data_IF_878315435758
#
_entry.id   IF_878315435758
#
_cell.length_a   1.000
_cell.length_b   1.000
_cell.length_c   1.000
_cell.angle_alpha   90.00
_cell.angle_beta   90.00
_cell.angle_gamma   90.00
#
_symmetry.space_group_name_H-M   'P 1'
#
loop_
_entity.id
_entity.type
_entity.pdbx_description
1 polymer ?
#
# COMPACT_ATOMS: atom_id res chain seq x y z
N UNK A 1 46.84 -8.80 -60.36
CA UNK A 1 47.25 -8.71 -58.68
C UNK A 1 46.86 -7.42 -58.24
N UNK A 2 46.15 -8.18 -57.33
CA UNK A 2 45.05 -6.80 -56.58
C UNK A 2 45.87 -7.66 -55.10
N UNK A 3 45.73 -6.59 -54.37
CA UNK A 3 46.22 -7.75 -52.75
C UNK A 3 45.01 -7.47 -51.96
N UNK A 4 44.80 -8.62 -51.34
CA UNK A 4 43.85 -8.68 -50.04
C UNK A 4 44.59 -7.71 -49.00
N UNK A 5 44.12 -6.90 -48.65
CA UNK A 5 44.12 -6.41 -46.89
C UNK A 5 43.35 -7.21 -46.16
N UNK A 6 44.11 -7.75 -45.06
CA UNK A 6 43.79 -8.52 -43.73
C UNK A 6 43.39 -7.94 -42.92
N UNK A 7 42.14 -7.20 -42.60
CA UNK A 7 41.98 -6.06 -41.27
C UNK A 7 42.36 -7.24 -40.01
N UNK A 8 42.92 -7.27 -39.26
CA UNK A 8 42.89 -8.09 -37.96
C UNK A 8 42.21 -6.98 -36.84
N UNK A 9 41.40 -7.52 -36.40
CA UNK A 9 40.09 -7.28 -35.66
C UNK A 9 40.66 -7.76 -34.53
N UNK A 10 41.60 -7.59 -33.87
CA UNK A 10 41.81 -7.46 -32.20
C UNK A 10 40.76 -7.11 -31.35
N UNK A 11 40.37 -7.85 -30.95
CA UNK A 11 38.85 -7.54 -29.68
C UNK A 11 39.87 -6.94 -28.66
N UNK A 12 40.16 -5.67 -28.37
CA UNK A 12 40.37 -5.54 -26.89
C UNK A 12 39.08 -5.80 -25.93
N UNK A 13 39.97 -6.24 -24.97
CA UNK A 13 38.93 -7.34 -23.81
C UNK A 13 38.63 -5.60 -22.91
N UNK A 14 37.48 -5.19 -22.92
CA UNK A 14 37.23 -4.41 -21.53
C UNK A 14 38.11 -4.28 -20.44
N UNK A 15 38.69 -3.50 -19.43
CA UNK A 15 39.31 -3.59 -18.54
C UNK A 15 38.17 -3.58 -17.21
N UNK A 16 38.62 -4.68 -16.72
CA UNK A 16 37.97 -5.87 -15.08
C UNK A 16 37.76 -4.14 -14.48
N UNK A 17 36.44 -3.92 -14.99
CA UNK A 17 35.71 -2.72 -13.33
C UNK A 17 34.68 -3.43 -12.32
N UNK A 18 35.59 -2.80 -11.80
CA UNK A 18 34.75 -3.09 -10.31
C UNK A 18 33.34 -3.76 -10.15
N UNK A 19 33.20 -4.91 -10.03
CA UNK A 19 32.10 -5.75 -9.86
C UNK A 19 31.14 -5.37 -8.96
N UNK A 20 30.21 -4.10 -9.33
CA UNK A 20 29.32 -3.84 -8.33
C UNK A 20 28.35 -4.58 -8.49
N UNK A 21 28.16 -5.20 -7.31
CA UNK A 21 26.95 -6.31 -7.11
C UNK A 21 25.39 -5.13 -6.85
N UNK A 22 24.32 -5.47 -7.68
CA UNK A 22 22.98 -4.79 -7.44
C UNK A 22 22.53 -5.54 -6.73
N UNK A 23 21.39 -4.95 -5.81
CA UNK A 23 20.16 -5.30 -4.94
C UNK A 23 19.07 -5.05 -6.08
N UNK A 24 18.25 -5.96 -7.06
CA UNK A 24 17.40 -5.90 -7.42
C UNK A 24 15.69 -5.79 -6.25
N UNK A 25 14.77 -5.22 -7.04
CA UNK A 25 13.69 -5.50 -6.64
C UNK A 25 12.46 -5.02 -7.36
N UNK A 26 11.48 -5.90 -7.23
CA UNK A 26 9.89 -5.60 -8.28
C UNK A 26 8.94 -4.90 -7.73
N UNK A 27 8.45 -4.08 -8.55
CA UNK A 27 7.02 -3.31 -8.06
C UNK A 27 6.01 -3.10 -9.27
N UNK A 28 4.60 -3.33 -8.81
CA UNK A 28 3.80 -2.82 -10.18
C UNK A 28 3.07 -2.08 -9.83
N UNK A 29 3.07 -1.21 -10.97
CA UNK A 29 2.18 0.39 -11.20
C UNK A 29 0.80 -0.10 -12.19
N UNK A 30 0.02 0.39 -11.39
CA UNK A 30 -1.30 0.86 -12.78
C UNK A 30 -0.25 1.66 -13.89
N UNK A 31 -0.92 1.14 -14.94
CA UNK A 31 -0.53 1.68 -16.11
C UNK A 31 -1.05 3.25 -16.26
N UNK A 32 -0.25 3.80 -16.90
CA UNK A 32 -0.63 5.57 -16.67
C UNK A 32 0.15 6.26 -15.21
N UNK A 33 0.39 4.95 -14.58
CA UNK A 33 1.41 5.60 -12.39
C UNK A 33 2.15 5.17 -12.69
N UNK A 34 3.10 4.81 -13.61
CA UNK A 34 4.10 4.19 -13.57
C UNK A 34 5.47 5.36 -13.71
N UNK A 35 5.04 7.03 -13.74
CA UNK A 35 5.77 7.63 -13.61
C UNK A 35 6.17 7.78 -12.12
N UNK A 36 5.12 7.87 -11.33
CA UNK A 36 4.53 8.14 -9.61
C UNK A 36 5.91 6.57 -9.43
N UNK A 37 5.34 5.74 -9.69
CA UNK A 37 6.33 4.69 -9.14
C UNK A 37 7.57 4.37 -8.90
N UNK A 38 8.38 4.99 -10.36
CA UNK A 38 9.36 5.36 -10.93
C UNK A 38 10.70 6.63 -9.85
N UNK A 39 9.10 7.50 -9.85
CA UNK A 39 9.65 8.92 -8.99
C UNK A 39 10.08 8.28 -7.40
N UNK A 40 9.20 7.75 -6.80
CA UNK A 40 9.00 7.41 -5.65
C UNK A 40 10.42 6.56 -5.17
N UNK A 41 10.41 5.24 -6.17
CA UNK A 41 11.95 4.30 -5.79
C UNK A 41 13.11 5.05 -6.56
N UNK A 42 13.38 6.15 -7.42
CA UNK A 42 14.20 7.11 -7.77
C UNK A 42 14.68 7.66 -6.30
N UNK A 43 13.65 8.06 -5.34
CA UNK A 43 13.89 9.32 -4.33
C UNK A 43 14.38 8.48 -2.94
N UNK A 44 14.22 7.10 -3.52
CA UNK A 44 14.58 6.08 -2.35
C UNK A 44 16.18 5.48 -2.67
N UNK A 45 16.99 5.98 -3.97
CA UNK A 45 17.90 5.74 -4.51
C UNK A 45 18.25 4.35 -5.51
N UNK A 46 16.75 3.80 -5.85
CA UNK A 46 16.31 3.09 -6.85
C UNK A 46 16.70 3.67 -8.38
N UNK A 47 17.69 2.55 -9.06
CA UNK A 47 17.06 3.22 -10.63
C UNK A 47 16.21 1.93 -11.59
N UNK A 48 15.34 2.81 -12.15
CA UNK A 48 14.69 1.64 -13.34
C UNK A 48 15.49 1.09 -14.12
N UNK A 49 15.53 -0.62 -14.28
CA UNK A 49 16.74 -1.74 -14.83
C UNK A 49 15.55 -2.00 -15.99
N UNK A 50 14.38 -2.60 -15.49
CA UNK A 50 13.41 -2.96 -16.76
C UNK A 50 12.15 -2.74 -16.59
N UNK A 51 11.30 -1.93 -17.54
CA UNK A 51 9.83 -2.06 -17.49
C UNK A 51 9.17 -3.19 -18.55
N UNK A 52 8.47 -3.91 -18.05
CA UNK A 52 7.05 -5.05 -18.93
C UNK A 52 5.87 -4.43 -18.35
N UNK A 53 5.56 -3.98 -20.15
CA UNK A 53 4.38 -3.20 -19.87
C UNK A 53 2.90 -4.52 -20.07
N UNK A 54 2.08 -4.43 -19.60
CA UNK A 54 1.15 -5.47 -19.38
C UNK A 54 -0.12 -4.22 -19.86
N UNK A 55 -1.38 -5.15 -20.08
CA UNK A 55 -2.69 -4.50 -20.00
C UNK A 55 -3.03 -3.46 -19.68
N UNK A 56 -3.21 -4.23 -18.11
CA UNK A 56 -3.50 -3.32 -16.81
C UNK A 56 -2.43 -2.55 -16.34
N UNK A 57 -1.63 -3.37 -15.94
CA UNK A 57 -0.33 -2.92 -14.93
C UNK A 57 1.05 -3.61 -16.13
N UNK A 58 1.76 -2.58 -14.96
CA UNK A 58 3.36 -2.35 -15.57
C UNK A 58 4.31 -2.90 -14.97
N UNK A 59 5.06 -4.17 -15.13
CA UNK A 59 5.84 -4.66 -13.73
C UNK A 59 7.16 -3.92 -14.39
N UNK A 60 7.35 -3.25 -13.16
CA UNK A 60 9.04 -2.58 -12.95
C UNK A 60 9.84 -3.51 -12.24
N UNK A 61 11.09 -3.39 -12.61
CA UNK A 61 12.10 -4.24 -11.79
C UNK A 61 13.11 -2.27 -11.72
N UNK A 62 13.30 -2.60 -10.43
CA UNK A 62 14.36 -1.46 -10.01
C UNK A 62 15.69 -2.28 -9.72
N UNK A 63 16.86 -1.45 -10.05
CA UNK A 63 17.89 -1.76 -9.45
C UNK A 63 19.14 -0.54 -8.00
N UNK A 64 19.71 -1.22 -7.36
CA UNK A 64 20.36 -0.36 -6.36
C UNK A 64 21.32 -1.05 -6.45
N UNK A 65 22.81 0.09 -6.58
CA UNK A 65 24.24 -0.72 -5.90
C UNK A 65 24.15 -1.04 -4.16
N UNK A 66 24.65 -2.02 -4.48
CA UNK A 66 24.79 -3.02 -2.98
C UNK A 66 26.43 -2.43 -2.61
N UNK A 67 25.89 -1.55 -1.73
CA UNK A 67 26.73 -0.72 -1.08
C UNK A 67 28.29 -1.94 -0.07
N UNK A 68 29.37 -1.35 -0.68
CA UNK A 68 30.65 -2.69 -0.22
C UNK A 68 30.90 -2.58 1.01
N UNK A 69 30.31 -1.58 2.05
CA UNK A 69 30.31 -2.34 3.03
C UNK A 69 29.26 -1.96 4.23
N UNK A 70 28.73 -3.05 4.89
CA UNK A 70 27.76 -2.99 5.38
C UNK A 70 27.81 -2.21 6.99
N UNK A 71 28.87 -1.69 7.22
CA UNK A 71 29.57 -0.47 8.36
C UNK A 71 28.82 1.11 7.93
N UNK A 72 28.87 1.28 6.34
CA UNK A 72 28.71 2.40 5.71
C UNK A 72 26.88 2.47 6.06
N UNK A 73 26.44 1.42 6.33
CA UNK A 73 24.88 1.05 6.34
C UNK A 73 24.17 1.68 7.59
N UNK A 74 25.08 0.53 8.78
CA UNK A 74 24.85 0.92 10.04
C UNK A 74 25.05 2.46 10.57
N UNK A 75 26.42 2.72 9.85
CA UNK A 75 26.37 4.52 10.03
C UNK A 75 25.03 5.50 9.48
N UNK A 76 25.08 5.40 8.02
CA UNK A 76 24.27 5.68 7.78
C UNK A 76 22.48 5.88 8.35
N UNK A 77 22.38 4.93 8.66
CA UNK A 77 21.22 4.51 9.65
C UNK A 77 21.33 5.31 11.25
N UNK A 78 22.38 4.98 11.75
CA UNK A 78 22.51 5.75 12.39
C UNK A 78 22.45 7.37 12.48
N UNK A 79 22.80 7.74 11.38
CA UNK A 79 22.98 9.49 11.03
C UNK A 79 22.04 9.68 10.75
N UNK A 80 20.90 8.74 10.17
CA UNK A 80 19.90 9.89 9.47
C UNK A 80 18.81 9.31 10.89
N UNK A 81 18.80 8.76 11.90
CA UNK A 81 17.74 8.81 13.16
C UNK A 81 18.40 9.35 14.43
N UNK A 82 19.44 9.41 13.87
CA UNK A 82 20.31 10.28 15.67
C UNK A 82 19.46 11.58 16.00
N UNK A 83 18.71 12.58 14.98
CA UNK A 83 17.74 13.35 15.72
C UNK A 83 16.69 13.05 16.96
N UNK A 84 16.05 11.51 16.05
CA UNK A 84 14.80 11.14 16.93
C UNK A 84 15.27 10.78 18.27
N UNK A 85 17.13 10.20 18.13
CA UNK A 85 17.69 9.58 19.33
C UNK A 85 18.36 10.53 20.66
N UNK A 86 18.31 11.87 20.16
CA UNK A 86 19.15 13.04 20.72
C UNK A 86 18.61 13.41 21.29
N UNK A 87 17.01 13.48 21.40
CA UNK A 87 15.89 14.50 22.61
C UNK A 87 15.82 13.23 23.81
N UNK A 88 16.17 11.99 23.43
CA UNK A 88 16.16 11.16 25.19
C UNK A 88 17.04 11.82 26.50
N UNK A 89 16.54 12.74 27.41
CA UNK A 89 17.30 13.44 28.06
C UNK A 89 16.99 13.03 28.97
N UNK A 90 16.01 11.70 29.57
CA UNK A 90 15.66 10.95 30.81
C UNK A 90 16.88 10.01 30.96
N UNK A 91 17.54 9.74 32.26
CA UNK A 91 18.43 8.81 32.64
C UNK A 91 17.87 7.54 32.71
N UNK A 92 16.74 7.08 32.68
CA UNK A 92 15.68 5.61 32.19
C UNK A 92 15.44 5.49 31.03
N UNK A 93 15.65 5.92 29.99
CA UNK A 93 15.75 6.05 28.33
C UNK A 93 17.25 5.40 28.25
N UNK A 94 18.33 5.87 28.66
CA UNK A 94 19.17 5.46 28.55
C UNK A 94 19.88 3.93 28.88
N UNK A 95 19.23 3.87 30.27
CA UNK A 95 19.66 2.40 31.18
C UNK A 95 18.21 1.43 30.05
N UNK A 96 17.56 1.87 29.09
CA UNK A 96 16.67 0.88 28.39
C UNK A 96 17.42 0.84 27.36
N UNK A 97 17.88 1.80 26.91
CA UNK A 97 18.87 1.64 25.50
C UNK A 97 19.52 0.71 25.30
N UNK A 98 20.62 1.00 26.60
CA UNK A 98 21.83 0.51 26.80
C UNK A 98 21.49 -1.45 26.85
N UNK A 99 20.62 -1.42 27.85
CA UNK A 99 20.11 -2.72 27.86
C UNK A 99 19.27 -3.56 26.62
N UNK A 100 18.94 -2.42 25.77
CA UNK A 100 18.59 -3.02 24.65
C UNK A 100 19.68 -3.42 23.36
N UNK A 101 20.77 -3.00 23.69
CA UNK A 101 22.19 -2.85 22.57
C UNK A 101 22.69 -3.75 22.96
N UNK A 102 22.91 -4.16 24.40
CA UNK A 102 23.21 -5.50 25.25
C UNK A 102 22.59 -6.71 24.70
N UNK A 103 21.53 -6.50 24.62
CA UNK A 103 20.29 -7.74 24.07
C UNK A 103 20.93 -8.16 22.38
N UNK A 104 21.11 -6.98 21.67
CA UNK A 104 21.41 -7.12 20.27
C UNK A 104 22.56 -7.74 19.87
N UNK A 105 23.71 -7.40 21.07
CA UNK A 105 25.14 -7.79 20.73
C UNK A 105 25.45 -8.78 21.35
N UNK A 106 24.67 -9.65 22.56
CA UNK A 106 24.31 -10.78 22.96
C UNK A 106 23.56 -11.66 21.88
N UNK A 107 22.59 -11.28 20.70
CA UNK A 107 22.36 -12.38 20.08
C UNK A 107 22.94 -12.43 18.81
N UNK A 108 23.86 -11.01 18.61
CA UNK A 108 24.86 -11.69 17.59
C UNK A 108 25.91 -12.50 17.88
N UNK A 109 27.06 -12.10 19.27
CA UNK A 109 27.36 -13.44 19.26
C UNK A 109 26.81 -14.56 20.03
N UNK A 110 25.69 -14.75 20.10
CA UNK A 110 25.18 -15.81 20.03
C UNK A 110 24.99 -17.00 18.82
N UNK A 111 24.54 -15.93 17.74
CA UNK A 111 24.36 -16.79 16.21
C UNK A 111 25.86 -16.92 16.02
N UNK A 112 26.61 -16.67 16.33
CA UNK A 112 28.00 -16.60 15.83
C UNK A 112 28.97 -18.17 17.05
N UNK A 113 27.93 -18.25 17.69
CA UNK A 113 28.49 -19.68 18.49
C UNK A 113 27.76 -21.13 18.16
N UNK A 114 26.87 -20.35 17.71
CA UNK A 114 25.64 -21.38 17.20
C UNK A 114 25.97 -22.54 15.74
N UNK A 115 27.04 -22.20 14.72
CA UNK A 115 27.01 -22.80 13.76
C UNK A 115 28.18 -23.89 14.11
N UNK A 116 28.30 -24.39 15.31
CA UNK A 116 28.85 -26.11 15.41
C UNK A 116 28.12 -27.36 16.43
N UNK A 117 26.74 -27.18 16.69
CA UNK A 117 26.27 -28.15 17.54
C UNK A 117 25.38 -28.92 17.37
N UNK A 118 24.45 -29.81 16.41
CA UNK A 118 23.40 -30.56 16.09
C UNK A 118 23.01 -31.04 17.57
N UNK A 119 21.94 -30.95 17.67
CA UNK A 119 21.07 -32.15 18.76
C UNK A 119 20.29 -31.45 19.50
N UNK A 120 19.04 -32.19 19.29
CA UNK A 120 17.70 -31.62 19.48
C UNK A 120 16.76 -32.33 20.96
N UNK A 121 15.65 -31.84 20.73
CA UNK A 121 15.11 -32.01 22.10
C UNK A 121 13.76 -30.97 22.30
N UNK A 122 13.08 -31.85 21.98
CA UNK A 122 11.56 -31.07 22.78
C UNK A 122 11.27 -31.00 24.25
N UNK A 123 10.06 -29.94 24.45
CA UNK A 123 10.16 -29.55 25.68
C UNK A 123 8.86 -28.59 25.08
N UNK A 124 7.65 -29.06 25.87
CA UNK A 124 6.52 -28.44 26.06
C UNK A 124 6.14 -28.15 27.56
N UNK A 125 5.45 -26.33 27.59
CA UNK A 125 4.50 -26.23 28.57
C UNK A 125 3.55 -25.55 28.26
N UNK A 126 1.88 -26.03 28.30
CA UNK A 126 1.51 -25.52 29.83
C UNK A 126 0.86 -24.23 29.95
N UNK A 127 -0.18 -24.18 29.98
CA UNK A 127 -1.37 -23.49 30.42
C UNK A 127 -1.32 -22.92 31.74
N UNK A 128 -1.43 -21.50 31.69
CA UNK A 128 -2.32 -21.46 33.64
C UNK A 128 -2.97 -20.05 33.38
N UNK A 129 -4.33 -20.44 34.10
CA UNK A 129 -5.36 -18.87 34.20
C UNK A 129 -4.91 -18.17 34.93
N UNK A 130 -5.71 -16.31 34.54
CA UNK A 130 -5.81 -15.78 35.71
C UNK A 130 -7.19 -14.76 35.89
N UNK A 131 -8.15 -15.73 36.42
CA UNK A 131 -8.79 -14.74 37.58
C UNK A 131 -9.02 -13.37 37.45
N UNK A 132 -10.70 -12.84 38.05
CA UNK A 132 -11.19 -11.83 37.39
C UNK A 132 -11.11 -10.92 38.64
N UNK A 133 -11.74 -9.62 38.19
CA UNK A 133 -12.42 -8.71 39.25
C UNK A 133 -11.62 -7.39 39.67
N UNK A 134 -12.28 -6.81 40.33
CA UNK A 134 -13.75 -5.75 40.20
C UNK A 134 -13.80 -4.13 39.71
N UNK A 135 -14.35 -3.28 39.69
CA UNK A 135 -15.25 -2.65 39.63
C UNK A 135 -14.52 -1.02 40.62
N UNK A 136 -14.71 0.25 39.93
CA UNK A 136 -14.59 1.33 40.40
C UNK A 136 -14.78 2.31 39.16
N UNK A 137 -15.94 3.73 39.82
CA UNK A 137 -16.75 3.68 40.74
C UNK A 137 -17.12 5.21 39.76
N UNK A 138 -18.83 5.23 39.54
CA UNK A 138 -19.29 6.87 39.08
C UNK A 138 -18.72 8.04 39.96
N UNK A 139 -18.52 8.79 38.71
CA UNK A 139 -18.47 10.30 38.80
C UNK A 139 -19.72 10.77 38.66
N UNK A 140 -20.57 11.44 39.25
CA UNK A 140 -22.03 12.22 38.24
C UNK A 140 -21.39 13.46 38.08
N UNK A 141 -20.88 14.26 37.38
CA UNK A 141 -21.01 15.54 37.31
C UNK A 141 -21.94 16.32 36.41
N UNK A 142 -22.48 16.82 37.43
CA UNK A 142 -24.17 17.54 36.69
C UNK A 142 -23.38 19.07 35.87
N UNK A 143 -23.89 18.56 34.43
CA UNK A 143 -23.91 19.85 33.83
C UNK A 143 -25.16 20.56 33.89
N UNK A 144 -25.31 21.69 34.08
CA UNK A 144 -26.49 22.47 33.49
C UNK A 144 -26.84 22.42 32.32
N UNK A 145 -27.91 22.36 32.20
CA UNK A 145 -28.39 22.55 30.46
C UNK A 145 -28.62 23.38 30.13
N UNK A 146 -28.01 23.89 29.24
CA UNK A 146 -28.08 25.23 28.54
C UNK A 146 -29.03 24.89 27.15
N UNK A 147 -30.30 25.88 27.42
CA UNK A 147 -31.30 25.89 26.18
C UNK A 147 -30.47 25.27 24.91
N UNK A 148 -30.34 24.45 24.41
CA UNK A 148 -29.41 23.91 23.06
C UNK A 148 -30.61 24.46 21.82
N UNK A 149 -30.48 25.69 21.30
CA UNK A 149 -31.26 26.17 20.26
C UNK A 149 -31.23 24.87 19.21
N UNK A 150 -32.40 24.48 18.79
CA UNK A 150 -32.54 22.98 18.06
C UNK A 150 -31.72 23.34 16.86
N UNK A 151 -30.80 22.05 16.68
CA UNK A 151 -30.24 22.35 15.07
C UNK A 151 -30.84 22.22 13.99
N UNK A 152 -30.81 22.81 12.88
CA UNK A 152 -31.73 22.75 11.72
C UNK A 152 -31.72 21.25 11.44
N UNK A 153 -32.86 20.86 11.00
CA UNK A 153 -33.25 19.94 10.70
C UNK A 153 -33.10 19.69 8.83
N UNK A 154 -31.56 18.83 9.27
CA UNK A 154 -30.87 18.32 8.43
C UNK A 154 -31.91 17.71 7.14
N UNK A 155 -31.75 18.09 5.61
CA UNK A 155 -32.86 17.50 4.62
C UNK A 155 -32.53 16.12 4.65
N UNK A 156 -33.47 15.00 4.64
CA UNK A 156 -33.05 13.77 4.34
C UNK A 156 -32.25 13.40 3.07
N UNK A 157 -31.24 12.99 3.02
CA UNK A 157 -30.44 12.40 2.33
C UNK A 157 -31.02 11.32 1.62
N UNK A 158 -31.10 11.11 0.43
CA UNK A 158 -32.22 10.13 -0.02
C UNK A 158 -30.70 9.68 -1.85
N UNK A 159 -30.41 8.43 -1.29
CA UNK A 159 -29.71 7.95 -2.92
C UNK A 159 -30.04 7.87 -4.13
N UNK A 160 -29.64 8.40 -5.23
CA UNK A 160 -30.69 8.53 -6.32
C UNK A 160 -29.16 7.52 -7.66
N UNK A 161 -28.49 7.11 -7.11
CA UNK A 161 -27.94 6.45 -7.69
C UNK A 161 -27.98 4.72 -8.56
N UNK A 162 -27.24 4.22 -9.07
CA UNK A 162 -27.00 2.38 -9.64
C UNK A 162 -27.57 2.24 -8.06
N UNK A 163 -28.04 0.76 -8.13
CA UNK A 163 -27.93 -0.09 -7.11
C UNK A 163 -26.54 -1.05 -7.40
N UNK A 164 -25.95 -0.79 -5.32
CA UNK A 164 -24.41 -1.10 -5.39
C UNK A 164 -24.56 -2.55 -4.23
N UNK A 165 -23.88 -2.69 -4.08
CA UNK A 165 -23.06 -3.36 -2.71
C UNK A 165 -21.55 -3.55 -2.03
N UNK A 166 -21.12 -3.29 -1.23
CA UNK A 166 -20.41 -2.94 -0.36
C UNK A 166 -19.96 -4.88 -0.18
N UNK A 167 -19.16 -4.96 -1.01
CA UNK A 167 -18.92 -6.46 -0.51
C UNK A 167 -17.43 -6.86 0.82
N UNK A 168 -16.48 -5.98 0.57
CA UNK A 168 -15.47 -5.82 1.42
C UNK A 168 -15.40 -4.62 2.13
N UNK A 169 -15.01 -4.23 3.51
CA UNK A 169 -14.10 -3.15 3.48
C UNK A 169 -13.26 -3.78 4.85
N UNK A 170 -12.18 -2.97 4.04
CA UNK A 170 -10.85 -3.26 4.91
C UNK A 170 -10.21 -1.55 5.32
N UNK A 171 -10.08 -1.44 6.73
CA UNK A 171 -10.06 -0.43 7.74
C UNK A 171 -8.92 -0.38 7.86
N UNK A 172 -7.80 0.98 7.83
CA UNK A 172 -6.86 1.34 7.84
C UNK A 172 -5.86 1.30 7.02
N UNK A 173 -6.44 0.99 5.90
CA UNK A 173 -5.32 0.82 4.93
C UNK A 173 -4.31 1.76 4.16
N UNK A 174 -3.47 1.60 4.06
CA UNK A 174 -2.30 2.39 3.30
C UNK A 174 -1.60 3.51 4.85
N UNK A 175 -0.47 4.12 4.33
CA UNK A 175 -0.14 5.35 5.51
C UNK A 175 -1.16 6.34 6.06
N UNK A 176 -1.87 6.66 5.29
CA UNK A 176 -3.14 7.47 5.65
C UNK A 176 -4.11 6.70 6.55
N UNK A 177 -4.02 5.16 7.19
CA UNK A 177 -5.23 4.97 7.32
C UNK A 177 -6.60 5.06 6.56
N UNK A 178 -6.96 5.11 5.80
CA UNK A 178 -8.05 4.72 5.07
C UNK A 178 -8.62 3.91 4.65
N UNK A 179 -9.93 3.73 5.18
CA UNK A 179 -10.91 2.70 4.93
C UNK A 179 -11.38 2.73 3.42
N UNK A 180 -11.15 0.99 2.45
CA UNK A 180 -11.16 1.13 1.33
C UNK A 180 -12.84 0.31 1.28
N UNK A 181 -13.50 0.96 0.51
CA UNK A 181 -14.56 0.08 0.28
C UNK A 181 -14.61 -0.41 -1.30
N UNK A 182 -14.20 -1.93 -1.21
CA UNK A 182 -14.66 -2.63 -2.08
C UNK A 182 -16.30 -2.93 -2.84
N UNK A 183 -16.56 -2.52 -3.99
CA UNK A 183 -18.38 -1.88 -4.24
C UNK A 183 -18.37 -2.81 -5.84
N UNK A 184 -19.46 -3.69 -5.75
CA UNK A 184 -20.14 -4.40 -6.71
C UNK A 184 -21.22 -4.18 -7.25
N UNK A 185 -21.08 -3.72 -8.39
CA UNK A 185 -22.23 -3.31 -9.22
C UNK A 185 -22.47 -4.25 -10.37
N UNK A 186 -23.57 -3.97 -11.00
CA UNK A 186 -24.03 -4.19 -12.27
C UNK A 186 -23.07 -3.76 -13.84
N UNK A 187 -23.26 -4.43 -14.33
CA UNK A 187 -22.06 -3.83 -15.63
C UNK A 187 -23.09 -2.82 -16.13
N UNK A 188 -21.99 -1.59 -16.61
CA UNK A 188 -22.57 -0.43 -17.27
C UNK A 188 -22.66 -0.41 -18.76
N UNK A 189 -23.83 0.76 -18.86
CA UNK A 189 -23.13 1.30 -20.65
C UNK A 189 -21.95 1.99 -20.73
N UNK A 190 -20.99 1.16 -21.00
CA UNK A 190 -19.55 2.21 -21.65
C UNK A 190 -20.24 3.10 -22.70
N UNK A 191 -21.15 3.07 -23.81
CA UNK A 191 -20.97 3.67 -24.61
C UNK A 191 -21.40 5.14 -24.25
N UNK A 192 -21.12 5.92 -23.25
CA UNK A 192 -21.56 7.05 -22.90
C UNK A 192 -20.43 7.06 -21.71
N UNK A 193 -20.54 8.60 -21.16
CA UNK A 193 -19.92 9.16 -20.02
C UNK A 193 -20.87 8.84 -18.83
N UNK A 194 -22.00 8.38 -18.61
CA UNK A 194 -23.13 8.18 -17.88
C UNK A 194 -22.83 7.17 -16.64
N UNK A 195 -21.73 6.36 -17.14
CA UNK A 195 -21.52 5.42 -16.00
C UNK A 195 -20.25 5.91 -15.05
N UNK A 196 -19.43 7.19 -15.78
CA UNK A 196 -18.48 8.05 -14.95
C UNK A 196 -19.64 8.58 -13.71
N UNK A 197 -20.44 9.76 -13.84
CA UNK A 197 -21.63 9.84 -13.25
C UNK A 197 -22.41 9.16 -11.88
N UNK A 198 -22.66 8.12 -12.59
CA UNK A 198 -22.98 6.79 -11.44
C UNK A 198 -22.42 6.31 -10.54
N UNK A 199 -20.90 6.47 -10.97
CA UNK A 199 -19.77 5.88 -10.08
C UNK A 199 -19.42 7.05 -9.33
N UNK A 200 -19.34 7.88 -9.44
CA UNK A 200 -19.56 9.36 -8.78
C UNK A 200 -20.45 9.65 -7.83
N UNK A 201 -21.82 9.06 -7.90
CA UNK A 201 -22.98 9.05 -6.96
C UNK A 201 -22.39 7.96 -5.70
N UNK A 202 -22.20 6.70 -6.33
CA UNK A 202 -21.45 5.90 -4.94
C UNK A 202 -20.77 6.30 -4.38
N UNK A 203 -19.59 7.18 -4.87
CA UNK A 203 -18.44 7.56 -4.01
C UNK A 203 -18.91 8.35 -3.17
N UNK A 204 -20.16 9.41 -3.54
CA UNK A 204 -20.74 10.44 -3.02
C UNK A 204 -21.43 9.77 -2.16
N UNK A 205 -22.36 9.05 -2.08
CA UNK A 205 -22.80 8.09 -0.96
C UNK A 205 -22.21 7.84 -0.10
N UNK A 206 -21.16 6.49 -0.07
CA UNK A 206 -20.58 5.89 0.29
C UNK A 206 -19.38 7.05 1.06
N UNK A 207 -18.64 8.32 0.66
CA UNK A 207 -18.69 9.46 1.53
C UNK A 207 -19.19 10.45 2.80
N UNK A 208 -20.47 10.17 2.32
CA UNK A 208 -21.29 10.83 3.34
C UNK A 208 -21.61 9.55 4.76
N UNK A 209 -22.37 8.35 4.07
CA UNK A 209 -21.92 7.58 5.11
C UNK A 209 -21.25 7.51 6.43
N UNK A 210 -19.85 7.90 6.09
CA UNK A 210 -18.48 7.91 6.35
C UNK A 210 -18.34 8.89 7.27
N UNK A 211 -19.11 10.46 6.59
CA UNK A 211 -18.65 11.63 7.11
C UNK A 211 -17.71 12.25 6.33
N UNK A 212 -16.71 11.49 5.63
CA UNK A 212 -15.08 12.03 5.14
C UNK A 212 -15.04 11.88 3.42
N UNK A 213 -14.73 12.14 2.83
CA UNK A 213 -14.02 12.25 1.78
C UNK A 213 -12.64 10.96 1.65
N UNK A 214 -12.03 11.29 2.35
CA UNK A 214 -11.03 10.86 2.73
C UNK A 214 -11.03 9.15 2.74
N UNK A 215 -11.35 8.65 1.79
CA UNK A 215 -11.51 7.40 1.70
C UNK A 215 -11.16 6.78 0.37
N UNK A 216 -10.98 5.16 0.05
CA UNK A 216 -11.03 4.62 -1.39
C UNK A 216 -11.92 3.64 -1.32
N UNK A 217 -11.94 4.06 -2.76
CA UNK A 217 -13.34 3.09 -3.17
C UNK A 217 -13.06 2.26 -4.62
N UNK A 218 -13.07 1.38 -4.64
CA UNK A 218 -12.98 0.17 -5.59
C UNK A 218 -14.37 -0.31 -6.45
N UNK A 219 -14.44 0.24 -7.86
CA UNK A 219 -15.72 -0.27 -8.30
C UNK A 219 -15.55 -1.11 -9.33
N UNK A 220 -16.37 -2.75 -9.05
CA UNK A 220 -16.28 -3.71 -9.86
C UNK A 220 -17.42 -3.76 -10.24
N UNK A 221 -17.27 -5.05 -11.52
CA UNK A 221 -18.86 -5.96 -11.79
C UNK A 221 -18.48 -7.45 -11.67
N UNK A 222 -17.43 -7.97 -10.92
CA UNK A 222 -17.40 -9.09 -10.58
C UNK A 222 -16.77 -9.02 -9.03
N UNK A 223 -17.43 -10.31 -8.21
CA UNK A 223 -17.46 -10.03 -6.90
C UNK A 223 -16.08 -10.82 -6.58
N UNK A 224 -15.32 -11.94 -7.49
CA UNK A 224 -14.31 -12.67 -7.55
C UNK A 224 -13.50 -11.13 -7.31
N UNK A 225 -12.70 -10.69 -8.25
CA UNK A 225 -12.25 -9.62 -7.94
C UNK A 225 -12.06 -8.60 -6.55
N UNK A 226 -13.48 -8.35 -6.12
CA UNK A 226 -13.28 -7.64 -4.20
C UNK A 226 -12.88 -8.57 -3.52
N UNK A 227 -12.97 -9.89 -3.59
CA UNK A 227 -12.64 -11.10 -2.91
C UNK A 227 -10.88 -11.09 -2.49
N UNK A 228 -10.72 -11.51 -3.76
CA UNK A 228 -9.29 -11.72 -4.73
C UNK A 228 -8.64 -10.29 -3.82
N UNK A 229 -8.98 -9.28 -4.41
CA UNK A 229 -7.89 -8.03 -4.19
C UNK A 229 -7.85 -7.49 -2.60
N UNK A 230 -8.70 -7.53 -2.32
CA UNK A 230 -9.01 -7.02 -0.91
C UNK A 230 -8.17 -7.70 0.34
N UNK A 231 -7.47 -6.46 0.80
CA UNK A 231 -6.75 -7.15 1.80
C UNK A 231 -7.23 -8.19 2.73
N UNK A 232 -8.21 -8.13 3.68
CA UNK A 232 -8.74 -9.16 4.67
C UNK A 232 -9.12 -10.23 3.80
N UNK A 233 -9.61 -10.27 2.66
CA UNK A 233 -10.03 -11.84 1.89
C UNK A 233 -9.27 -12.00 1.28
N UNK A 234 -8.13 -12.02 0.62
CA UNK A 234 -7.24 -12.47 -0.61
C UNK A 234 -6.60 -13.70 0.00
N UNK A 235 -6.00 -13.48 0.98
CA UNK A 235 -5.66 -14.92 1.43
C UNK A 235 -6.43 -16.13 1.64
N UNK A 236 -7.58 -16.19 2.40
CA UNK A 236 -8.46 -17.15 2.58
C UNK A 236 -8.93 -17.78 0.57
N UNK A 237 -9.39 -16.20 -0.25
CA UNK A 237 -9.85 -16.67 -1.45
C UNK A 237 -8.80 -17.24 -2.37
N UNK A 238 -7.55 -17.32 -1.94
CA UNK A 238 -6.40 -18.16 -2.55
C UNK A 238 -6.14 -19.78 -1.82
N UNK A 239 -6.81 -19.51 -0.48
CA UNK A 239 -6.76 -21.15 0.00
C UNK A 239 -8.02 -21.60 -0.40
N UNK A 240 -8.88 -20.80 -1.10
CA UNK A 240 -10.48 -21.62 -1.52
C UNK A 240 -10.46 -22.10 -3.25
N UNK A 241 -9.53 -21.17 -3.87
CA UNK A 241 -9.16 -20.94 -5.66
C UNK A 241 -7.95 -21.73 -5.61
N UNK A 242 -6.63 -21.15 -5.03
CA UNK A 242 -5.64 -22.35 -5.46
C UNK A 242 -4.89 -20.73 -5.83
N UNK A 243 -3.87 -20.67 -5.75
CA UNK A 243 -2.25 -19.66 -6.19
C UNK A 243 -2.88 -19.58 -8.00
N UNK A 244 -2.60 -20.90 -8.60
CA UNK A 244 -2.83 -20.55 -10.04
C UNK A 244 -4.30 -19.98 -9.98
N UNK A 245 -5.29 -20.04 -9.89
CA UNK A 245 -6.16 -19.27 -9.86
C UNK A 245 -6.22 -17.76 -9.90
N UNK A 246 -5.76 -17.94 -8.56
CA UNK A 246 -5.53 -16.03 -8.01
C UNK A 246 -4.32 -15.31 -9.19
N UNK A 247 -3.49 -16.03 -9.43
CA UNK A 247 -2.38 -15.30 -10.49
C UNK A 247 -2.58 -15.23 -12.06
N UNK A 248 -3.52 -16.23 -12.59
CA UNK A 248 -3.58 -16.24 -13.76
C UNK A 248 -5.28 -16.32 -14.34
N UNK A 249 -6.17 -16.20 -13.49
CA UNK A 249 -7.37 -15.96 -13.80
C UNK A 249 -7.84 -14.78 -13.55
N UNK A 250 -7.70 -14.14 -12.54
CA UNK A 250 -7.80 -13.12 -11.51
C UNK A 250 -7.43 -11.82 -12.46
N UNK A 251 -6.74 -11.76 -12.71
CA UNK A 251 -5.98 -10.67 -13.73
C UNK A 251 -6.30 -10.49 -14.77
N UNK A 252 -7.37 -11.84 -15.77
CA UNK A 252 -8.07 -11.86 -17.09
C UNK A 252 -9.27 -11.24 -16.50
N UNK A 253 -10.08 -11.14 -15.35
CA UNK A 253 -11.09 -10.79 -14.69
C UNK A 253 -11.47 -9.32 -14.39
N UNK A 254 -10.22 -8.84 -14.02
CA UNK A 254 -9.58 -7.11 -13.56
C UNK A 254 -9.91 -6.74 -15.12
N UNK A 255 -8.77 -7.26 -16.02
CA UNK A 255 -9.48 -6.20 -17.50
C UNK A 255 -10.65 -6.17 -18.26
N UNK A 256 -11.36 -7.00 -17.53
CA UNK A 256 -13.04 -6.61 -18.16
C UNK A 256 -13.77 -6.69 -16.72
N UNK A 257 -13.90 -6.30 -15.77
CA UNK A 257 -14.60 -5.82 -14.95
C UNK A 257 -14.15 -5.23 -13.66
N UNK A 258 -12.97 -4.50 -13.52
CA UNK A 258 -12.42 -3.44 -12.66
C UNK A 258 -13.26 -2.10 -13.73
N UNK A 259 -14.01 -1.32 -12.96
CA UNK A 259 -14.40 -0.10 -13.07
C UNK A 259 -13.74 1.38 -12.85
N UNK A 260 -13.63 1.11 -11.70
CA UNK A 260 -12.90 2.50 -11.32
C UNK A 260 -12.21 2.20 -9.82
N UNK A 261 -11.50 3.55 -9.55
CA UNK A 261 -10.92 3.34 -8.15
C UNK A 261 -10.42 4.80 -7.99
N UNK A 262 -11.49 5.11 -6.98
CA UNK A 262 -11.45 6.45 -6.41
C UNK A 262 -10.53 6.30 -5.26
N UNK A 263 -9.84 7.13 -4.67
CA UNK A 263 -8.80 7.46 -3.70
C UNK A 263 -8.89 9.06 -3.35
N UNK A 264 -9.01 9.25 -1.98
CA UNK A 264 -9.51 10.48 -1.43
C UNK A 264 -8.47 10.40 -0.13
N UNK A 265 -7.49 11.54 0.09
CA UNK A 265 -6.82 12.38 1.28
C UNK A 265 -5.36 11.33 1.28
N UNK A 266 -4.89 10.74 0.47
CA UNK A 266 -3.87 10.56 0.07
C UNK A 266 -2.99 10.84 -1.31
N UNK A 267 -1.38 11.16 -1.10
CA UNK A 267 -0.62 11.91 -1.95
C UNK A 267 0.25 11.26 -2.09
N UNK A 268 -0.23 10.27 -3.34
CA UNK A 268 1.30 8.67 -3.73
C UNK A 268 2.37 9.40 -3.98
N UNK A 269 2.88 10.92 -4.66
CA UNK A 269 3.97 11.21 -4.94
C UNK A 269 5.04 11.55 -3.44
N UNK A 270 4.04 11.86 -2.13
CA UNK A 270 4.66 12.09 -0.87
C UNK A 270 4.63 11.01 -0.25
N UNK A 271 3.55 9.94 -0.43
CA UNK A 271 3.13 8.88 0.43
C UNK A 271 2.53 8.96 1.37
N UNK A 272 1.65 10.10 1.91
CA UNK A 272 1.65 10.42 3.02
C UNK A 272 0.13 10.79 2.94
N UNK A 273 -0.81 11.12 4.41
CA UNK A 273 -2.23 11.80 4.15
C UNK A 273 -1.76 13.20 3.49
N UNK A 274 -3.35 13.79 2.53
CA UNK A 274 -2.77 15.09 2.25
C UNK A 274 -4.33 15.50 1.91
N UNK A 275 -4.63 16.94 2.00
CA UNK A 275 -5.87 17.72 1.32
C UNK A 275 -5.82 18.44 0.35
N UNK A 276 -4.87 18.53 -0.61
CA UNK A 276 -4.37 18.67 -1.36
C UNK A 276 -5.13 18.17 -2.66
N UNK A 277 -5.75 19.15 -3.82
CA UNK A 277 -7.05 18.76 -4.39
C UNK A 277 -6.33 17.36 -5.51
N UNK A 278 -4.76 17.36 -5.73
CA UNK A 278 -4.30 16.14 -6.27
C UNK A 278 -4.61 15.06 -5.28
N UNK A 279 -4.71 15.23 -3.95
CA UNK A 279 -5.40 13.75 -3.51
C UNK A 279 -6.61 13.39 -3.47
N UNK A 280 -7.33 13.90 -4.45
CA UNK A 280 -8.69 13.26 -4.67
C UNK A 280 -8.34 13.00 -6.24
N UNK A 281 -8.17 11.48 -6.27
CA UNK A 281 -8.37 11.10 -7.98
C UNK A 281 -9.71 10.27 -7.89
N UNK A 282 -9.84 9.70 -9.45
CA UNK A 282 -10.61 8.56 -9.83
C UNK A 282 -10.18 8.02 -10.96
N UNK A 283 -9.53 7.01 -11.12
CA UNK A 283 -9.02 6.44 -12.12
C UNK A 283 -10.14 5.67 -13.24
N UNK A 284 -10.56 5.30 -14.41
CA UNK A 284 -11.24 5.19 -14.82
C UNK A 284 -10.95 3.78 -15.61
N UNK A 285 -11.41 2.56 -15.58
CA UNK A 285 -11.55 1.48 -16.36
C UNK A 285 -12.40 1.41 -17.47
N UNK A 286 -12.41 1.50 -18.90
CA UNK A 286 -13.32 0.98 -19.84
C UNK A 286 -12.83 0.56 -20.62
N UNK A 287 -13.77 -1.08 -20.46
CA UNK A 287 -13.14 -2.02 -21.02
C UNK A 287 -13.13 -1.91 -23.51
N UNK A 288 -13.61 -0.71 -23.56
CA UNK A 288 -13.61 -0.05 -24.52
C UNK A 288 -12.37 0.74 -25.35
N UNK A 289 -11.78 1.12 -23.94
CA UNK A 289 -11.34 2.86 -24.33
C UNK A 289 -10.27 2.55 -23.50
N UNK A 290 -9.17 3.49 -23.89
CA UNK A 290 -7.55 3.58 -22.80
C UNK A 290 -8.21 4.07 -21.87
N UNK A 291 -7.23 3.59 -20.00
CA UNK A 291 -7.31 4.16 -18.86
C UNK A 291 -7.53 5.76 -18.91
N UNK A 292 -8.51 6.91 -18.11
CA UNK A 292 -8.24 8.01 -18.36
C UNK A 292 -7.96 8.04 -16.45
N UNK A 293 -7.83 9.45 -15.91
CA UNK A 293 -8.07 9.79 -14.48
C UNK A 293 -8.46 11.44 -14.71
N UNK A 294 -9.15 11.45 -13.66
CA UNK A 294 -9.78 12.78 -12.75
C UNK A 294 -9.51 13.15 -11.91
N UNK A 295 -9.22 14.29 -11.42
CA UNK A 295 -9.36 15.00 -10.11
C UNK A 295 -10.64 15.62 -9.79
N UNK A 296 -10.93 14.63 -8.53
CA UNK A 296 -12.40 14.82 -8.17
C UNK A 296 -12.45 14.83 -7.10
N UNK A 297 -13.04 14.84 -6.02
CA UNK A 297 -13.27 15.07 -4.47
C UNK A 297 -15.10 14.92 -4.13
N UNK A 298 -15.47 14.03 -3.82
CA UNK A 298 -17.31 13.81 -3.50
C UNK A 298 -17.45 15.01 -2.52
N UNK A 299 -18.48 15.38 -2.43
CA UNK A 299 -19.77 16.56 -1.97
C UNK A 299 -20.10 15.72 -0.73
N UNK A 300 -19.76 16.15 0.44
CA UNK A 300 -20.30 15.92 1.74
C UNK A 300 -21.15 16.92 2.39
N UNK A 301 -21.39 17.82 1.67
CA UNK A 301 -23.07 18.74 2.11
C UNK A 301 -24.13 17.79 1.48
N UNK A 302 -25.25 17.89 2.44
CA UNK A 302 -26.32 17.12 2.12
C UNK A 302 -27.70 18.11 3.30
#
# INVERSE_FOLDING_TARGET
MSTTEEIDSRTALPPAGDDLQYEFMSARALRGTEARTIAKWEKDGWELDTRTQGTLRTDLTFRRAKPKNPWQQCVAFLAAHWPAFGRLTSTTQQVALAAAAAVVALVLVGALVVASVLGGGTAQPAAAPTEAAPSEQRAADTATEQPSEAPPTAEAYTYAGPQYEVVVVDEDVSAAGLTRYWVLTDPFDYSTDEYQNQIKLIVDDLARQDGTADLMVDVVTDREIAEAEAFSTMQAFIEEHGDDYFVNTIPKKEEQHWVASYTGGFDYDAGQPSNSADAYEIIWWNPNAPETMEQWQPTLAG
#
